data_IF_216470463035
#
_entry.id   IF_216470463035
#
_cell.length_a   1.000
_cell.length_b   1.000
_cell.length_c   1.000
_cell.angle_alpha   90.00
_cell.angle_beta   90.00
_cell.angle_gamma   90.00
#
_symmetry.space_group_name_H-M   'P 1'
#
loop_
_entity.id
_entity.type
_entity.pdbx_description
1 polymer ?
#
# COMPACT_ATOMS: atom_id res chain seq x y z
N UNK A 1 10.71 -16.74 63.64
CA UNK A 1 11.84 -15.91 64.48
C UNK A 1 11.38 -14.72 63.96
N UNK A 2 10.41 -13.81 64.41
CA UNK A 2 11.27 -12.63 65.61
C UNK A 2 11.89 -11.15 64.65
N UNK A 3 11.98 -10.21 65.58
CA UNK A 3 11.17 -9.18 65.74
C UNK A 3 10.98 -8.29 65.60
N UNK A 4 9.96 -7.51 65.70
CA UNK A 4 10.00 -6.26 66.60
C UNK A 4 10.93 -5.23 67.20
N UNK A 5 10.02 -3.87 66.75
CA UNK A 5 10.15 -2.97 67.86
C UNK A 5 11.10 -1.65 66.95
N UNK A 6 10.64 -0.76 67.85
CA UNK A 6 9.39 0.18 68.43
C UNK A 6 10.09 1.75 67.98
N UNK A 7 8.74 2.57 67.52
CA UNK A 7 8.42 3.78 68.59
C UNK A 7 9.29 5.00 68.33
N UNK A 8 9.22 5.48 68.26
CA UNK A 8 8.47 7.49 68.49
C UNK A 8 8.54 8.46 67.61
N UNK A 9 7.76 8.80 67.97
CA UNK A 9 6.76 10.19 67.93
C UNK A 9 7.50 10.97 67.34
N UNK A 10 7.34 12.24 67.05
CA UNK A 10 7.30 13.80 67.17
C UNK A 10 6.47 14.79 66.73
N UNK A 11 5.23 15.34 67.18
CA UNK A 11 4.25 15.47 67.01
C UNK A 11 4.68 17.32 67.03
N UNK A 12 4.26 18.24 65.39
CA UNK A 12 4.50 19.45 65.42
C UNK A 12 3.82 19.59 64.51
N UNK A 13 2.42 20.22 64.81
CA UNK A 13 1.30 21.31 64.81
C UNK A 13 1.99 21.87 62.59
N UNK A 14 1.19 22.07 62.09
CA UNK A 14 0.79 23.25 61.38
C UNK A 14 0.10 23.35 60.71
N UNK A 15 -1.54 24.27 61.13
CA UNK A 15 -2.19 24.64 60.56
C UNK A 15 -2.50 24.40 59.16
N UNK A 16 -4.00 23.39 59.66
CA UNK A 16 -5.04 23.47 58.32
C UNK A 16 -5.28 25.24 58.41
N UNK A 17 -4.82 25.23 56.61
CA UNK A 17 -5.15 26.45 55.96
C UNK A 17 -6.59 25.53 55.02
N UNK A 18 -7.71 26.15 55.59
CA UNK A 18 -8.69 25.79 54.66
C UNK A 18 -8.68 26.52 53.34
N UNK A 19 -8.29 26.10 52.56
CA UNK A 19 -8.41 27.20 51.26
C UNK A 19 -9.96 26.54 50.90
N UNK A 20 -10.77 28.25 51.50
CA UNK A 20 -11.91 27.75 50.96
C UNK A 20 -12.52 28.56 50.18
N UNK A 21 -11.72 27.94 48.60
CA UNK A 21 -12.27 28.79 47.71
C UNK A 21 -13.92 28.44 47.83
N UNK A 22 -14.59 29.45 47.84
CA UNK A 22 -15.95 29.49 47.33
C UNK A 22 -16.14 29.45 46.28
N UNK A 23 -16.51 28.28 45.68
CA UNK A 23 -17.10 28.68 44.00
C UNK A 23 -18.19 29.24 43.93
N UNK A 24 -18.07 30.46 43.62
CA UNK A 24 -19.47 31.40 43.54
C UNK A 24 -19.88 30.36 42.59
N UNK A 25 -21.43 29.75 42.92
CA UNK A 25 -22.29 29.44 42.63
C UNK A 25 -22.66 30.39 41.16
N UNK A 26 -22.51 29.84 39.70
CA UNK A 26 -22.81 30.36 38.67
C UNK A 26 -24.08 30.84 38.63
N UNK A 27 -24.23 31.99 38.32
CA UNK A 27 -25.83 32.33 38.46
C UNK A 27 -26.78 31.40 37.40
N UNK A 28 -27.85 31.42 37.66
CA UNK A 28 -29.02 30.30 36.71
C UNK A 28 -28.67 30.69 35.30
N UNK A 29 -28.59 32.02 35.01
CA UNK A 29 -28.48 32.44 33.61
C UNK A 29 -27.33 31.84 32.94
N UNK A 30 -26.11 32.29 33.41
CA UNK A 30 -24.61 31.85 33.61
C UNK A 30 -24.53 30.35 32.98
N UNK A 31 -25.14 29.38 33.87
CA UNK A 31 -25.78 28.08 33.50
C UNK A 31 -26.46 27.33 32.47
N UNK A 32 -27.47 28.59 32.28
CA UNK A 32 -28.08 27.92 31.02
C UNK A 32 -27.02 28.44 30.21
N UNK A 33 -26.55 29.11 29.96
CA UNK A 33 -25.73 29.79 29.08
C UNK A 33 -24.59 28.63 28.32
N UNK A 34 -24.10 28.37 29.49
CA UNK A 34 -23.06 27.14 29.58
C UNK A 34 -23.83 25.61 29.12
N UNK A 35 -25.27 25.67 29.37
CA UNK A 35 -25.42 24.42 28.45
C UNK A 35 -25.96 24.41 27.68
N UNK A 36 -26.55 25.54 26.91
CA UNK A 36 -26.49 25.66 25.85
C UNK A 36 -25.09 25.87 24.79
N UNK A 37 -24.08 26.38 25.10
CA UNK A 37 -22.79 26.16 24.51
C UNK A 37 -22.65 24.80 24.60
N UNK A 38 -22.63 24.39 25.44
CA UNK A 38 -22.32 22.35 25.64
C UNK A 38 -23.61 21.96 24.32
N UNK A 39 -24.59 21.82 24.69
CA UNK A 39 -25.51 21.60 23.69
C UNK A 39 -25.38 22.02 22.24
N UNK A 40 -24.70 23.41 21.61
CA UNK A 40 -24.24 23.01 20.28
C UNK A 40 -23.53 22.63 20.21
N UNK A 41 -22.57 22.89 20.89
CA UNK A 41 -20.94 21.80 20.54
C UNK A 41 -21.50 20.07 20.50
N UNK A 42 -22.40 19.59 21.32
CA UNK A 42 -22.65 18.41 21.55
C UNK A 42 -23.44 17.89 19.81
N UNK A 43 -24.05 18.58 19.50
CA UNK A 43 -24.61 18.52 18.27
C UNK A 43 -23.92 18.87 16.76
N UNK A 44 -22.76 19.88 17.39
CA UNK A 44 -21.71 20.27 15.94
C UNK A 44 -20.95 18.88 15.70
N UNK A 45 -20.45 17.93 17.13
CA UNK A 45 -19.74 17.17 17.56
C UNK A 45 -20.79 15.91 16.71
N UNK A 46 -21.50 15.57 16.79
CA UNK A 46 -22.67 14.54 16.65
C UNK A 46 -22.66 14.57 14.70
N UNK A 47 -22.81 15.95 14.13
CA UNK A 47 -23.02 15.94 12.77
C UNK A 47 -21.80 15.56 12.01
N UNK A 48 -20.10 15.86 12.38
CA UNK A 48 -19.62 15.66 12.06
C UNK A 48 -18.98 14.16 12.33
N UNK A 49 -19.54 13.01 13.59
CA UNK A 49 -19.42 11.99 13.70
C UNK A 49 -20.43 11.32 12.36
N UNK A 50 -21.48 11.98 12.41
CA UNK A 50 -22.75 11.24 11.69
C UNK A 50 -22.01 11.20 9.80
N UNK A 51 -21.56 12.59 9.67
CA UNK A 51 -20.97 12.80 8.02
C UNK A 51 -19.26 11.54 8.04
N UNK A 52 -18.85 11.14 9.12
CA UNK A 52 -17.77 10.19 9.03
C UNK A 52 -18.27 9.13 9.36
N UNK A 53 -19.43 8.70 9.76
CA UNK A 53 -19.37 7.30 9.96
C UNK A 53 -20.45 6.71 8.18
N UNK A 54 -21.34 7.79 7.69
CA UNK A 54 -21.67 7.97 6.20
C UNK A 54 -20.73 7.42 5.82
N UNK A 55 -19.20 8.14 5.48
CA UNK A 55 -18.44 8.14 4.94
C UNK A 55 -17.86 6.70 4.84
N UNK A 56 -17.51 6.31 6.43
CA UNK A 56 -16.57 4.67 6.54
C UNK A 56 -17.62 3.94 6.32
N UNK A 57 -18.83 3.86 6.21
CA UNK A 57 -20.06 2.52 5.62
C UNK A 57 -19.92 3.17 3.64
N UNK A 58 -19.55 4.04 3.53
CA UNK A 58 -19.25 4.07 1.97
C UNK A 58 -18.02 3.16 1.74
N UNK A 59 -17.03 3.63 1.81
CA UNK A 59 -16.13 3.08 2.12
C UNK A 59 -15.89 1.73 1.95
N UNK A 60 -16.38 0.61 3.52
CA UNK A 60 -16.55 -0.39 3.57
C UNK A 60 -17.27 -1.08 2.70
N UNK A 61 -18.40 -0.33 2.10
CA UNK A 61 -18.94 -1.11 0.97
C UNK A 61 -18.45 -1.35 -0.24
N UNK A 62 -17.89 -0.06 -0.67
CA UNK A 62 -16.57 -0.30 -1.61
C UNK A 62 -15.36 -0.72 -1.76
N UNK A 63 -15.03 -1.05 -0.57
CA UNK A 63 -13.36 -1.76 -0.34
C UNK A 63 -13.71 -3.20 0.73
N UNK A 64 -15.12 -3.93 1.03
CA UNK A 64 -15.14 -4.71 1.86
C UNK A 64 -14.82 -5.95 1.18
N UNK A 65 -14.23 -6.01 -0.04
CA UNK A 65 -13.66 -7.16 -1.02
C UNK A 65 -12.18 -7.27 -0.97
N UNK A 66 -11.77 -6.19 -0.49
CA UNK A 66 -10.40 -5.82 -0.80
C UNK A 66 -9.74 -6.73 0.22
N UNK A 67 -9.70 -7.29 1.13
CA UNK A 67 -8.37 -8.37 1.44
C UNK A 67 -8.83 -9.92 1.13
N UNK A 68 -10.14 -9.99 0.81
CA UNK A 68 -10.28 -11.23 -0.10
C UNK A 68 -9.79 -11.15 -2.04
N UNK A 69 -9.93 -10.15 -2.21
CA UNK A 69 -9.22 -9.71 -3.64
C UNK A 69 -7.77 -9.96 -3.58
N UNK A 70 -7.67 -9.47 -2.90
CA UNK A 70 -5.95 -9.54 -2.80
C UNK A 70 -5.75 -11.24 -2.52
N UNK A 71 -6.13 -11.63 -1.74
CA UNK A 71 -5.31 -13.32 -1.43
C UNK A 71 -5.90 -13.84 -3.03
N UNK A 72 -7.14 -13.84 -3.56
CA UNK A 72 -7.65 -14.61 -5.00
C UNK A 72 -6.66 -14.45 -5.90
N UNK A 73 -5.96 -12.92 -5.93
CA UNK A 73 -4.80 -12.95 -6.96
C UNK A 73 -3.48 -14.08 -7.20
N UNK A 74 -3.52 -14.50 -5.44
CA UNK A 74 -2.98 -16.23 -5.66
C UNK A 74 -3.42 -17.21 -6.69
N UNK A 75 -4.52 -16.96 -6.77
CA UNK A 75 -5.00 -17.74 -7.97
C UNK A 75 -4.52 -17.54 -9.64
N UNK A 76 -4.51 -16.39 -9.78
CA UNK A 76 -4.29 -15.81 -10.88
C UNK A 76 -2.48 -16.33 -11.29
N UNK A 77 -2.06 -16.28 -10.29
CA UNK A 77 -0.39 -16.32 -10.04
C UNK A 77 -0.43 -17.83 -10.51
N UNK A 78 -0.91 -18.30 -9.49
CA UNK A 78 -0.34 -20.35 -10.18
C UNK A 78 -1.45 -20.95 -11.14
N UNK A 79 -2.24 -20.42 -11.29
CA UNK A 79 -2.41 -20.15 -13.05
C UNK A 79 -1.67 -20.10 -14.47
N UNK A 80 -1.36 -18.64 -14.21
CA UNK A 80 0.18 -18.43 -14.85
C UNK A 80 1.26 -19.60 -14.48
N UNK A 81 1.61 -19.96 -13.55
CA UNK A 81 3.04 -20.69 -13.40
C UNK A 81 2.71 -22.21 -13.42
N UNK A 82 1.00 -22.85 -13.66
CA UNK A 82 0.84 -23.68 -13.84
C UNK A 82 1.20 -23.88 -15.49
N UNK A 83 0.68 -22.56 -16.39
CA UNK A 83 0.82 -22.45 -17.61
C UNK A 83 2.15 -23.12 -18.17
N UNK A 84 3.01 -21.97 -17.85
CA UNK A 84 4.45 -21.65 -17.96
C UNK A 84 5.02 -23.05 -17.40
N UNK A 85 4.79 -24.17 -16.87
CA UNK A 85 5.42 -25.17 -16.44
C UNK A 85 5.06 -25.97 -17.56
N UNK A 86 3.89 -26.06 -17.86
CA UNK A 86 3.17 -27.38 -18.61
C UNK A 86 3.98 -27.05 -20.20
N UNK A 87 3.75 -25.87 -20.07
CA UNK A 87 4.55 -25.31 -21.53
C UNK A 87 6.36 -25.58 -21.77
N UNK A 88 6.90 -25.74 -20.39
CA UNK A 88 8.37 -26.35 -20.43
C UNK A 88 8.71 -27.79 -20.25
N UNK A 89 7.64 -28.40 -20.09
CA UNK A 89 7.20 -29.79 -19.83
C UNK A 89 7.93 -30.69 -21.41
N UNK A 90 9.28 -30.95 -21.14
CA UNK A 90 9.50 -31.63 -22.71
C UNK A 90 8.69 -32.90 -22.81
N UNK A 91 8.16 -33.36 -21.95
CA UNK A 91 7.40 -35.00 -22.12
C UNK A 91 5.95 -34.68 -22.87
N UNK A 92 5.42 -33.33 -22.95
CA UNK A 92 4.19 -32.81 -23.20
C UNK A 92 4.51 -31.91 -24.48
N UNK A 93 5.67 -31.36 -24.90
CA UNK A 93 5.79 -30.44 -25.72
C UNK A 93 5.24 -30.92 -26.98
N UNK A 94 4.45 -30.22 -27.84
CA UNK A 94 4.18 -30.97 -29.41
C UNK A 94 2.50 -31.60 -29.06
N UNK A 95 2.16 -31.79 -27.92
CA UNK A 95 1.21 -32.36 -27.94
C UNK A 95 -0.01 -31.94 -28.09
N UNK A 96 -0.83 -32.57 -29.09
CA UNK A 96 -1.93 -31.93 -29.11
C UNK A 96 -3.14 -32.00 -27.58
N UNK A 97 -2.95 -32.61 -26.77
CA UNK A 97 -3.18 -32.77 -25.28
C UNK A 97 -2.36 -31.09 -24.30
N UNK A 98 -1.95 -31.01 -24.92
CA UNK A 98 -1.07 -30.02 -24.14
C UNK A 98 -2.11 -28.34 -25.11
N UNK A 99 -1.92 -28.85 -26.20
CA UNK A 99 -3.03 -27.58 -26.79
C UNK A 99 -4.21 -27.37 -25.98
N UNK A 100 -5.10 -28.33 -26.15
CA UNK A 100 -6.42 -28.44 -24.98
C UNK A 100 -6.25 -27.47 -23.89
N UNK A 101 -5.32 -28.43 -23.28
CA UNK A 101 -5.33 -27.89 -21.98
C UNK A 101 -4.85 -26.21 -21.28
N UNK A 102 -3.71 -25.72 -21.88
CA UNK A 102 -3.51 -24.41 -22.40
C UNK A 102 -4.39 -23.39 -22.68
N UNK A 103 -5.79 -23.78 -23.91
CA UNK A 103 -6.72 -23.23 -24.03
C UNK A 103 -7.90 -23.25 -22.74
N UNK A 104 -8.00 -24.69 -22.05
CA UNK A 104 -9.08 -24.20 -21.05
C UNK A 104 -8.15 -23.37 -19.89
N UNK A 105 -7.25 -23.51 -19.58
CA UNK A 105 -5.89 -22.73 -18.80
C UNK A 105 -6.20 -21.53 -19.00
N UNK A 106 -6.41 -20.97 -20.37
CA UNK A 106 -6.56 -19.36 -20.80
C UNK A 106 -7.91 -18.85 -20.70
N UNK A 107 -8.45 -19.82 -20.99
CA UNK A 107 -10.63 -19.39 -20.83
C UNK A 107 -10.70 -19.03 -19.42
N UNK A 108 -9.97 -20.30 -18.08
CA UNK A 108 -10.30 -19.50 -16.80
C UNK A 108 -9.47 -18.36 -16.58
N UNK A 109 -7.90 -18.53 -16.83
CA UNK A 109 -7.83 -16.43 -16.39
C UNK A 109 -8.48 -15.64 -16.98
N UNK A 110 -9.46 -15.67 -18.35
CA UNK A 110 -9.61 -14.95 -18.93
C UNK A 110 -11.08 -14.86 -17.96
N UNK A 111 -11.69 -15.63 -17.38
CA UNK A 111 -12.95 -15.54 -16.60
C UNK A 111 -12.41 -15.13 -15.14
N UNK A 112 -11.85 -15.11 -14.85
CA UNK A 112 -11.27 -14.47 -13.12
C UNK A 112 -10.66 -12.96 -13.97
N UNK A 113 -9.96 -12.77 -15.01
CA UNK A 113 -9.85 -11.18 -15.26
C UNK A 113 -11.24 -10.32 -15.12
N UNK A 114 -12.23 -11.06 -15.93
CA UNK A 114 -13.33 -10.32 -16.71
C UNK A 114 -13.47 -10.64 -14.54
N UNK A 115 -13.97 -11.45 -14.09
CA UNK A 115 -14.83 -11.13 -12.81
C UNK A 115 -14.06 -10.02 -11.91
N UNK A 116 -12.79 -9.98 -12.01
CA UNK A 116 -12.14 -8.78 -11.11
C UNK A 116 -12.24 -7.40 -11.96
N UNK A 117 -12.61 -7.56 -13.27
CA UNK A 117 -13.00 -6.29 -13.60
C UNK A 117 -14.62 -5.60 -13.15
N UNK A 118 -15.52 -6.78 -13.29
CA UNK A 118 -16.67 -6.83 -12.59
C UNK A 118 -16.87 -6.00 -11.10
N UNK A 119 -15.30 -6.15 -10.33
CA UNK A 119 -15.58 -5.63 -9.18
C UNK A 119 -14.77 -4.24 -9.12
N UNK A 120 -14.57 -3.99 -10.35
CA UNK A 120 -13.41 -2.93 -10.43
C UNK A 120 -12.20 -2.93 -9.89
N UNK A 121 -11.86 -4.08 -9.86
CA UNK A 121 -10.30 -4.63 -10.03
C UNK A 121 -9.52 -4.57 -11.06
N UNK A 122 -8.57 -3.79 -11.67
CA UNK A 122 -8.01 -3.81 -13.07
C UNK A 122 -6.35 -4.10 -13.09
N UNK A 123 -5.51 -4.47 -13.31
CA UNK A 123 -4.44 -5.07 -13.88
C UNK A 123 -3.88 -3.98 -13.98
N UNK A 124 -2.78 -3.76 -13.29
CA UNK A 124 -1.74 -2.40 -14.04
C UNK A 124 -0.88 -2.68 -15.18
N UNK A 125 -1.00 -1.49 -15.70
CA UNK A 125 -0.57 -1.45 -17.07
C UNK A 125 1.12 -1.41 -16.72
N UNK A 126 2.44 -2.00 -17.69
CA UNK A 126 3.14 -2.00 -16.46
C UNK A 126 4.27 -2.08 -17.63
N UNK A 127 4.32 -2.98 -19.00
CA UNK A 127 5.07 -3.29 -19.48
C UNK A 127 5.51 -1.76 -20.64
N UNK A 128 6.39 -0.97 -20.99
CA UNK A 128 7.12 -0.40 -21.85
C UNK A 128 6.89 0.94 -21.19
N UNK A 129 6.46 1.17 -19.53
CA UNK A 129 5.97 2.66 -18.91
C UNK A 129 7.51 2.59 -18.00
N UNK A 130 7.40 3.81 -18.15
CA UNK A 130 8.73 4.28 -16.53
C UNK A 130 8.00 3.69 -15.28
N UNK A 131 9.12 3.48 -14.54
CA UNK A 131 9.07 3.15 -13.30
C UNK A 131 8.63 4.01 -12.54
N UNK A 132 6.91 3.71 -11.87
CA UNK A 132 6.16 4.13 -10.73
C UNK A 132 6.62 3.54 -9.64
N UNK A 133 7.28 3.85 -8.23
CA UNK A 133 7.68 3.00 -7.22
C UNK A 133 6.26 3.38 -6.45
N UNK A 134 5.24 3.75 -6.78
CA UNK A 134 3.85 3.75 -6.03
C UNK A 134 2.99 2.55 -6.90
N UNK A 135 3.18 2.11 -7.32
CA UNK A 135 2.35 1.11 -8.18
C UNK A 135 3.29 -0.22 -8.69
N UNK A 136 4.52 0.28 -9.00
CA UNK A 136 5.82 -0.83 -9.26
C UNK A 136 6.65 -1.11 -8.59
N UNK A 137 6.99 -2.73 -8.45
CA UNK A 137 8.21 -2.85 -7.25
C UNK A 137 9.14 -3.48 -8.25
N UNK A 138 10.24 -2.94 -8.76
CA UNK A 138 11.90 -3.16 -9.75
C UNK A 138 12.13 -4.86 -8.47
N UNK A 139 12.70 -5.56 -9.30
CA UNK A 139 12.97 -7.31 -8.50
C UNK A 139 14.46 -6.85 -9.16
N UNK A 140 14.53 -6.95 -10.80
CA UNK A 140 15.90 -7.02 -11.41
C UNK A 140 16.28 -5.60 -12.06
N UNK A 141 17.27 -6.01 -12.63
CA UNK A 141 17.79 -4.85 -13.88
C UNK A 141 17.82 -5.86 -15.00
N UNK A 142 17.73 -5.37 -16.33
CA UNK A 142 17.55 -6.12 -17.40
C UNK A 142 18.74 -4.85 -18.26
N UNK A 143 19.96 -5.78 -19.05
CA UNK A 143 20.31 -4.55 -19.72
C UNK A 143 19.91 -4.51 -20.75
N UNK A 144 19.10 -3.70 -21.72
CA UNK A 144 18.57 -3.74 -22.70
C UNK A 144 18.99 -1.76 -23.17
N UNK A 145 19.88 -1.73 -24.11
CA UNK A 145 20.06 -0.74 -24.96
C UNK A 145 19.21 0.06 -25.65
N UNK A 146 18.26 -0.64 -26.17
CA UNK A 146 17.01 -0.52 -26.91
C UNK A 146 15.94 0.29 -26.20
N UNK A 147 16.03 0.98 -24.56
CA UNK A 147 15.42 1.19 -24.07
C UNK A 147 15.61 2.21 -23.07
N UNK A 148 15.05 3.21 -22.91
CA UNK A 148 15.49 4.06 -21.85
C UNK A 148 15.87 3.68 -20.29
N UNK A 149 16.96 4.02 -19.71
CA UNK A 149 16.79 3.16 -18.54
C UNK A 149 15.85 4.14 -17.02
N UNK A 150 15.25 2.49 -16.71
CA UNK A 150 14.61 2.94 -15.66
C UNK A 150 13.01 2.77 -16.45
N UNK A 151 13.03 1.94 -18.02
CA UNK A 151 11.78 1.80 -18.12
C UNK A 151 11.42 0.03 -18.36
N UNK A 152 9.97 -0.42 -17.80
CA UNK A 152 9.93 -1.60 -17.61
C UNK A 152 9.73 -2.42 -18.98
N UNK A 153 10.91 -3.43 -18.80
CA UNK A 153 10.82 -4.40 -20.09
C UNK A 153 10.19 -5.42 -19.56
N UNK A 154 10.14 -5.78 -18.69
CA UNK A 154 9.20 -7.34 -18.53
C UNK A 154 8.34 -7.05 -17.21
N UNK A 155 6.95 -7.96 -17.23
CA UNK A 155 6.28 -7.63 -15.65
C UNK A 155 6.75 -9.35 -15.52
N UNK A 156 7.20 -9.58 -13.88
CA UNK A 156 7.37 -11.10 -13.11
C UNK A 156 6.31 -11.38 -12.71
N UNK A 157 5.41 -10.71 -12.38
CA UNK A 157 4.00 -10.75 -11.38
C UNK A 157 3.37 -10.01 -11.58
N UNK A 158 2.28 -9.81 -12.11
CA UNK A 158 0.54 -8.32 -12.64
C UNK A 158 0.65 -8.06 -11.07
N UNK A 159 0.09 -6.63 -11.24
CA UNK A 159 -0.24 -5.73 -10.32
C UNK A 159 -1.24 -5.48 -10.36
N UNK A 160 -2.21 -5.04 -9.46
CA UNK A 160 -3.83 -4.84 -9.63
C UNK A 160 -4.42 -3.59 -8.54
N UNK A 161 -5.30 -3.00 -9.36
CA UNK A 161 -6.16 -1.92 -8.49
C UNK A 161 -7.22 -2.15 -8.18
N UNK A 162 -7.56 -1.85 -6.61
CA UNK A 162 -9.11 -1.91 -6.90
C UNK A 162 -9.54 -0.18 -6.34
N UNK A 163 -10.52 0.03 -8.00
CA UNK A 163 -10.31 1.87 -7.78
C UNK A 163 -8.87 2.57 -7.80
N UNK A 164 -9.01 3.18 -6.70
CA UNK A 164 -8.00 4.43 -6.74
C UNK A 164 -7.12 3.54 -5.73
N UNK A 165 -7.06 2.04 -5.23
CA UNK A 165 -6.60 1.63 -3.87
C UNK A 165 -5.58 0.65 -4.45
N UNK A 166 -4.23 0.62 -4.15
CA UNK A 166 -3.27 -0.51 -4.68
C UNK A 166 -3.49 -1.60 -3.86
N UNK A 167 -4.05 -2.84 -4.60
CA UNK A 167 -3.90 -4.42 -4.24
C UNK A 167 -2.36 -4.93 -3.82
N UNK A 168 -2.06 -4.73 -5.05
CA UNK A 168 -0.57 -6.00 -5.36
C UNK A 168 0.43 -4.75 -6.37
N UNK A 169 1.66 -4.37 -6.05
CA UNK A 169 2.20 -3.67 -6.76
C UNK A 169 2.55 -4.74 -7.63
N UNK A 170 2.93 -4.65 -9.33
CA UNK A 170 3.74 -4.85 -10.83
C UNK A 170 4.96 -5.42 -9.82
N UNK A 171 5.27 -6.72 -10.08
CA UNK A 171 7.04 -6.74 -9.98
C UNK A 171 7.21 -6.69 -11.13
N UNK A 172 8.63 -6.11 -11.29
CA UNK A 172 8.94 -5.55 -12.98
C UNK A 172 10.49 -5.79 -12.43
N UNK A 173 11.22 -6.13 -13.93
CA UNK A 173 12.74 -6.14 -14.60
C UNK A 173 12.61 -4.77 -15.38
N UNK A 174 13.48 -3.86 -14.95
CA UNK A 174 13.61 -2.53 -15.38
C UNK A 174 15.03 -2.35 -16.02
N UNK A 175 15.04 -1.82 -16.99
CA UNK A 175 16.08 -1.76 -18.43
C UNK A 175 17.08 -0.47 -17.55
N UNK A 176 18.20 -1.25 -17.66
CA UNK A 176 19.59 -0.20 -17.42
C UNK A 176 20.73 -0.29 -18.57
N UNK A 177 21.36 0.42 -18.82
CA UNK A 177 22.41 0.97 -19.77
C UNK A 177 23.89 -0.18 -19.34
N UNK A 178 24.09 -1.22 -20.81
CA UNK A 178 25.05 -1.86 -20.25
C UNK A 178 26.72 -0.94 -19.77
N UNK A 179 27.08 -1.25 -18.92
CA UNK A 179 28.23 -0.67 -18.31
C UNK A 179 29.20 -0.34 -19.33
N UNK A 180 29.03 -1.06 -20.25
CA UNK A 180 29.87 -1.06 -21.32
C UNK A 180 29.99 0.59 -22.16
N UNK A 181 28.79 0.66 -22.45
CA UNK A 181 28.99 1.69 -23.48
C UNK A 181 28.76 3.04 -22.48
N UNK A 182 28.42 3.45 -21.06
CA UNK A 182 28.79 4.31 -20.79
C UNK A 182 30.51 4.93 -20.57
N UNK A 183 31.20 3.83 -20.42
CA UNK A 183 32.79 3.97 -20.36
C UNK A 183 33.30 4.59 -21.91
N UNK A 184 32.35 3.80 -22.91
CA UNK A 184 32.75 4.57 -24.15
C UNK A 184 32.57 5.64 -24.45
N UNK A 185 31.29 6.13 -24.26
CA UNK A 185 31.06 7.40 -24.26
C UNK A 185 31.39 8.30 -23.06
N UNK A 186 32.18 7.98 -21.76
CA UNK A 186 33.26 8.75 -21.61
C UNK A 186 34.56 8.97 -22.54
N UNK A 187 35.11 7.98 -22.53
CA UNK A 187 36.21 7.77 -23.81
C UNK A 187 36.28 8.72 -24.91
N UNK A 188 34.77 8.71 -25.63
CA UNK A 188 34.98 9.66 -26.89
C UNK A 188 34.96 11.06 -26.09
N UNK A 189 33.97 11.19 -25.03
CA UNK A 189 34.39 12.76 -24.66
C UNK A 189 35.89 13.39 -24.17
N UNK A 190 36.58 12.64 -23.56
CA UNK A 190 37.96 12.88 -23.18
C UNK A 190 38.52 13.24 -23.89
N UNK A 191 38.26 11.95 -25.39
CA UNK A 191 39.02 12.81 -27.13
C UNK A 191 38.39 13.46 -26.95
N UNK A 192 37.27 14.24 -27.30
CA UNK A 192 37.00 15.54 -28.19
C UNK A 192 37.55 16.57 -27.61
N UNK A 193 37.39 16.88 -25.87
CA UNK A 193 38.21 17.62 -25.43
C UNK A 193 39.70 17.66 -25.43
N UNK A 194 40.21 16.79 -25.58
CA UNK A 194 42.19 16.48 -26.17
C UNK A 194 42.12 16.95 -27.93
N UNK A 195 41.55 16.79 -28.15
CA UNK A 195 41.74 17.53 -29.54
C UNK A 195 41.80 18.94 -29.69
N UNK A 196 40.47 19.53 -29.07
CA UNK A 196 39.99 20.94 -29.23
C UNK A 196 40.98 21.89 -28.03
N UNK A 197 42.09 21.20 -27.21
CA UNK A 197 43.51 21.55 -27.12
C UNK A 197 44.95 22.02 -27.51
N UNK A 198 44.55 21.12 -28.86
CA UNK A 198 46.10 21.35 -29.72
C UNK A 198 45.68 21.92 -30.81
#
# INVERSE_FOLDING_TARGET
MEKEKDKKSDQKNNKTEEDNTKKKEASPEEKIKDLEDKLARAYAEMENQRRRFEKEKEDAFEYGGFSFAREALNLIDNLERSKISLESDNDLKDTEALKKILEHLNIINKDMVSILKKNNIEPIKSINEKLNPNIHQAMMEIEDNNKEAGTIVQEIQKGFMMKDRLLRPSLVGVSTKSKKTDEEAKKDQENKEKKDKN
#
